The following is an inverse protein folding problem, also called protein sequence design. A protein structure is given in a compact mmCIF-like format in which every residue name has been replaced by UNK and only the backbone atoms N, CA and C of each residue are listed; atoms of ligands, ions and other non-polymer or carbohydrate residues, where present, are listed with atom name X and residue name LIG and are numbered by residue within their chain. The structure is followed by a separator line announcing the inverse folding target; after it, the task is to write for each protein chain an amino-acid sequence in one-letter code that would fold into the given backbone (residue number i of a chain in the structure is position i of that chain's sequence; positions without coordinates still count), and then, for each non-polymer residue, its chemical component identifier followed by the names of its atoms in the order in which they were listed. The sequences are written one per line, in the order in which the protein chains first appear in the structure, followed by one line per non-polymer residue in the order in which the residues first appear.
data_IF_179685043494
#
_entry.id   IF_179685043494
#
_cell.length_a   1.000
_cell.length_b   1.000
_cell.length_c   1.000
_cell.angle_alpha   90.00
_cell.angle_beta   90.00
_cell.angle_gamma   90.00
#
_symmetry.space_group_name_H-M   'P 1'
#
loop_
_entity.id
_entity.type
_entity.pdbx_description
1 polymer ?
#
# COMPACT_ATOMS: atom_id res chain seq x y z
N UNK A 1 9.71 5.12 -8.78
CA UNK A 1 8.65 5.13 -7.93
C UNK A 1 8.42 5.48 -6.65
N UNK A 2 8.21 5.94 -5.64
CA UNK A 2 7.72 6.67 -3.92
C UNK A 2 7.94 5.60 -3.88
N UNK A 3 8.82 5.43 -3.02
CA UNK A 3 8.79 4.48 -1.59
C UNK A 3 8.54 5.16 -0.26
N UNK A 4 7.51 4.42 0.49
CA UNK A 4 7.04 4.75 2.02
C UNK A 4 8.13 3.68 2.54
N UNK A 5 8.72 4.27 3.78
CA UNK A 5 9.65 3.24 4.22
C UNK A 5 9.14 3.18 6.26
N UNK A 6 8.04 2.05 6.46
CA UNK A 6 7.29 1.73 7.47
C UNK A 6 8.10 0.70 8.51
N UNK A 7 9.27 0.47 8.21
CA UNK A 7 10.32 -0.39 9.17
C UNK A 7 10.04 -0.01 10.39
N UNK A 8 9.70 -0.71 11.56
CA UNK A 8 9.57 0.03 12.76
C UNK A 8 8.54 0.34 12.90
N UNK A 9 7.44 0.62 12.11
CA UNK A 9 6.16 1.02 12.34
C UNK A 9 5.23 -0.14 12.92
N UNK A 10 4.60 0.08 13.90
CA UNK A 10 3.20 -1.11 14.05
C UNK A 10 2.03 -0.61 13.83
N UNK A 11 1.28 -1.74 13.31
CA UNK A 11 -0.34 -1.67 12.88
C UNK A 11 -1.14 -0.23 13.91
N UNK A 12 -1.75 0.61 13.40
CA UNK A 12 -2.21 0.47 12.24
C UNK A 12 -1.45 1.63 11.36
N UNK A 13 -0.12 2.12 11.67
CA UNK A 13 0.64 3.19 11.11
C UNK A 13 0.93 2.58 9.95
N UNK A 14 1.59 1.43 9.22
CA UNK A 14 1.64 1.84 8.02
C UNK A 14 0.44 1.94 6.97
N UNK A 15 -1.22 1.06 7.29
CA UNK A 15 -1.82 1.78 6.41
C UNK A 15 -2.10 2.76 6.89
N UNK A 16 -2.15 3.81 7.84
CA UNK A 16 -2.67 4.75 7.60
C UNK A 16 -1.65 5.93 6.45
N UNK A 17 -0.07 5.72 6.79
CA UNK A 17 0.66 6.51 5.74
C UNK A 17 0.04 5.83 4.10
N UNK A 18 -0.04 4.57 4.09
CA UNK A 18 -0.69 4.13 3.09
C UNK A 18 -1.87 4.95 2.54
N UNK A 19 -2.96 5.18 3.36
CA UNK A 19 -3.97 5.70 2.94
C UNK A 19 -3.36 7.42 2.23
N UNK A 20 -2.83 8.20 3.62
CA UNK A 20 -2.34 9.23 2.99
C UNK A 20 -1.87 9.01 1.41
N UNK A 21 -0.73 8.39 1.31
CA UNK A 21 0.13 8.12 -0.30
C UNK A 21 -0.89 7.70 -0.84
N UNK A 22 -2.22 6.99 -0.77
CA UNK A 22 -3.17 6.39 -2.07
C UNK A 22 -3.55 7.78 -2.53
N UNK A 23 -3.88 8.29 -1.48
CA UNK A 23 -4.83 9.92 -1.60
C UNK A 23 -4.50 11.02 -2.53
N UNK A 24 -2.95 10.70 -2.52
CA UNK A 24 -2.22 11.86 -3.36
C UNK A 24 -1.83 11.62 -4.37
N UNK A 25 -2.01 9.79 -4.51
CA UNK A 25 -1.87 9.36 -6.27
C UNK A 25 -2.62 10.15 -6.99
N UNK A 26 -1.91 10.21 -8.03
CA UNK A 26 -2.80 10.37 -9.71
C UNK A 26 -2.77 8.95 -10.49
N UNK A 27 -3.94 8.83 -10.84
CA UNK A 27 -4.19 7.44 -11.56
C UNK A 27 -3.19 7.24 -12.98
N UNK A 28 -2.38 6.03 -12.09
CA UNK A 28 -1.45 5.41 -13.57
C UNK A 28 -0.07 5.36 -12.28
N UNK A 29 -0.25 6.28 -11.20
CA UNK A 29 0.94 5.75 -10.44
C UNK A 29 0.95 4.75 -9.51
N UNK A 30 2.15 4.38 -8.95
CA UNK A 30 2.61 2.88 -7.92
C UNK A 30 3.62 3.92 -7.00
N UNK A 31 3.63 3.16 -5.71
CA UNK A 31 4.41 3.35 -5.17
C UNK A 31 4.67 1.86 -4.18
N UNK A 32 6.29 2.26 -3.77
CA UNK A 32 6.70 1.12 -2.99
C UNK A 32 6.55 1.65 -1.15
N UNK A 33 5.35 0.34 -0.63
CA UNK A 33 5.39 0.43 0.68
C UNK A 33 6.37 -0.68 1.58
N UNK A 34 7.62 -0.32 2.36
CA UNK A 34 8.20 -1.45 2.86
C UNK A 34 8.12 -1.89 4.56
N UNK A 35 7.48 -3.14 4.79
CA UNK A 35 7.26 -3.03 6.12
C UNK A 35 7.92 -4.37 6.98
N UNK A 36 8.25 -4.63 7.94
CA UNK A 36 8.91 -5.38 8.58
C UNK A 36 7.50 -6.00 9.54
N UNK A 37 6.38 -5.69 9.63
CA UNK A 37 5.12 -6.01 10.63
C UNK A 37 4.43 -6.56 9.94
N UNK A 38 4.18 -7.71 10.00
CA UNK A 38 3.44 -9.26 9.43
C UNK A 38 2.04 -8.72 9.15
N UNK A 39 0.86 -7.92 9.86
CA UNK A 39 0.01 -7.23 10.16
C UNK A 39 0.19 -6.04 8.88
N UNK A 40 0.34 -5.64 8.43
CA UNK A 40 0.67 -4.45 7.45
C UNK A 40 0.17 -4.75 6.00
N UNK A 41 0.61 -5.82 5.44
CA UNK A 41 -0.12 -6.20 4.32
C UNK A 41 -1.86 -6.52 4.39
N UNK A 42 -2.10 -6.91 5.41
CA UNK A 42 -3.42 -7.58 5.27
C UNK A 42 -4.33 -5.87 5.42
N UNK A 43 -3.33 -5.08 6.68
CA UNK A 43 -4.20 -3.48 6.89
C UNK A 43 -4.39 -2.52 5.55
N UNK A 44 -2.91 -2.51 4.60
CA UNK A 44 -2.96 -1.99 3.74
C UNK A 44 -3.68 -2.43 2.29
N UNK A 45 -3.99 -3.61 2.32
CA UNK A 45 -4.62 -4.38 1.37
C UNK A 45 -6.34 -3.70 1.57
N UNK A 46 -6.26 -4.18 2.98
CA UNK A 46 -7.82 -3.25 3.49
C UNK A 46 -8.21 -2.04 2.63
N UNK A 47 -7.38 -1.28 2.98
CA UNK A 47 -7.19 0.30 2.66
C UNK A 47 -7.44 0.70 1.37
N UNK A 48 -6.60 -0.39 0.21
CA UNK A 48 -6.29 -0.44 -1.06
C UNK A 48 -7.72 -0.82 -1.50
N UNK A 49 -7.89 -1.53 -0.64
CA UNK A 49 -9.51 -2.25 -1.89
C UNK A 49 -10.79 -0.89 -1.31
N UNK A 50 -10.29 -0.10 -0.34
CA UNK A 50 -11.33 0.78 -0.22
C UNK A 50 -11.12 1.99 -0.99
N UNK A 51 -9.88 2.28 -0.97
CA UNK A 51 -9.58 3.30 -2.38
C UNK A 51 -9.36 3.37 -3.92
N UNK A 52 -9.89 2.16 -4.25
CA UNK A 52 -9.85 1.80 -5.58
C UNK A 52 -8.17 1.56 -5.68
N UNK A 53 -7.74 0.71 -5.25
CA UNK A 53 -6.12 0.97 -6.00
C UNK A 53 -6.15 -0.87 -5.25
N UNK A 54 -4.54 -1.04 -6.33
CA UNK A 54 -4.43 -2.59 -6.15
C UNK A 54 -3.18 -2.75 -5.63
N UNK A 55 -2.72 -4.14 -5.28
CA UNK A 55 -1.57 -4.00 -4.58
C UNK A 55 -0.90 -5.48 -4.82
N UNK A 56 -0.08 -5.57 -5.18
CA UNK A 56 1.16 -6.96 -5.32
C UNK A 56 1.77 -7.13 -3.67
N UNK A 57 1.83 -7.80 -3.13
CA UNK A 57 2.77 -8.11 -2.27
C UNK A 57 4.04 -9.45 -2.18
N UNK A 58 4.63 -8.98 -1.74
CA UNK A 58 6.12 -9.51 -1.84
C UNK A 58 7.01 -9.94 -0.33
N UNK A 59 7.09 -10.93 -0.05
CA UNK A 59 8.43 -11.38 1.21
C UNK A 59 9.33 -11.10 0.53
N UNK A 60 10.51 -10.10 0.31
CA UNK A 60 11.59 -9.71 0.11
C UNK A 60 13.00 -10.87 0.63
N UNK A 61 12.58 -10.77 1.97
CA UNK A 61 13.51 -11.22 3.10
C UNK A 61 12.51 -12.12 3.90
N UNK A 62 12.53 -13.05 4.92
CA UNK A 62 11.98 -13.13 5.99
C UNK A 62 11.18 -11.82 6.56
N UNK A 63 10.21 -12.13 6.81
CA UNK A 63 10.16 -10.81 7.76
C UNK A 63 9.91 -9.40 7.41
N UNK A 64 10.77 -9.02 6.01
CA UNK A 64 10.42 -7.83 5.25
C UNK A 64 9.38 -8.28 4.19
N UNK A 65 8.73 -7.16 4.35
CA UNK A 65 7.39 -7.09 3.34
C UNK A 65 7.57 -5.78 2.19
N UNK A 66 7.34 -5.96 0.75
CA UNK A 66 7.44 -5.16 0.05
C UNK A 66 5.80 -4.90 -0.81
N UNK A 67 4.95 -3.80 -0.82
CA UNK A 67 3.76 -4.01 -1.01
C UNK A 67 4.11 -2.57 -1.95
N UNK A 68 3.36 -3.03 -3.30
CA UNK A 68 3.50 -2.13 -4.57
C UNK A 68 1.97 -2.02 -4.42
N UNK A 69 1.97 -0.75 -4.65
CA UNK A 69 0.33 -0.16 -4.28
C UNK A 69 0.64 0.54 -5.76
N UNK A 70 -0.70 0.25 -6.45
CA UNK A 70 -0.85 0.97 -7.90
C UNK A 70 -2.29 1.59 -8.16
N UNK A 71 -2.34 2.77 -8.19
CA UNK A 71 -3.74 3.89 -8.19
C UNK A 71 -4.74 3.03 -9.44
N UNK A 72 -5.19 2.56 -9.96
CA UNK A 72 -5.97 2.16 -11.35
C UNK A 72 -6.81 3.74 -11.49
N UNK A 73 -6.45 3.56 -12.81
CA UNK A 73 -7.32 4.90 -13.19
C UNK A 73 -8.54 4.76 -13.49
N UNK A 74 -8.84 3.80 -13.70
CA UNK A 74 -10.65 3.17 -13.72
C UNK A 74 -10.91 2.62 -12.71
N UNK A 75 -11.95 3.55 -11.82
CA UNK A 75 -12.90 3.48 -10.52
C UNK A 75 -13.89 2.42 -11.05
N UNK A 76 -13.73 1.26 -10.60
CA UNK A 76 -15.30 0.05 -10.61
C UNK A 76 -16.44 1.02 -11.00
N UNK A 77 -16.77 2.11 -9.54
CA UNK A 77 -18.27 3.16 -9.68
C UNK A 77 -18.42 3.40 -10.80
N UNK A 78 -17.41 4.59 -11.90
CA UNK A 78 -17.01 5.31 -12.58
C UNK A 78 -17.56 4.77 -14.02
N UNK A 79 -17.55 3.19 -14.10
CA UNK A 79 -18.21 2.26 -14.97
C UNK A 79 -20.13 2.39 -15.12
#
# INVERSE_FOLDING_TARGET
MKKIDCLGDFCPIPGMKAKVAMEKMRPGESILLVSDHSCAPLNVKDIADEMGCSIELEEVIPGIFEIIISKNCLSPHEA
#
